data_IF_739999014063
#
_entry.id   IF_739999014063
#
_cell.length_a   1.000
_cell.length_b   1.000
_cell.length_c   1.000
_cell.angle_alpha   90.00
_cell.angle_beta   90.00
_cell.angle_gamma   90.00
#
_symmetry.space_group_name_H-M   'P 1'
#
loop_
_entity.id
_entity.type
_entity.pdbx_description
1 polymer ?
#
# COMPACT_ATOMS: atom_id res chain seq x y z
N UNK A 1 -16.90 -8.72 4.65
CA UNK A 1 -16.12 -8.06 5.38
C UNK A 1 -15.35 -9.21 6.48
N UNK A 2 -14.08 -9.45 6.17
CA UNK A 2 -13.20 -10.45 7.36
C UNK A 2 -13.69 -9.53 8.69
N UNK A 3 -13.89 -10.66 9.94
CA UNK A 3 -13.67 -10.37 11.00
C UNK A 3 -12.49 -8.98 11.57
N UNK A 4 -11.77 -9.75 11.11
CA UNK A 4 -10.10 -8.60 11.84
C UNK A 4 -10.26 -7.57 10.97
N UNK A 5 -10.69 -7.02 9.92
CA UNK A 5 -11.01 -5.43 9.58
C UNK A 5 -11.90 -4.86 10.09
N UNK A 6 -12.42 -5.70 11.17
CA UNK A 6 -13.55 -4.76 12.17
C UNK A 6 -12.61 -4.53 13.39
N UNK A 7 -11.62 -5.56 13.92
CA UNK A 7 -10.76 -5.42 14.60
C UNK A 7 -9.56 -4.53 14.24
N UNK A 8 -9.56 -3.21 14.21
CA UNK A 8 -7.90 -2.67 14.28
C UNK A 8 -7.29 -2.92 14.68
N UNK A 9 -7.40 -3.49 16.26
CA UNK A 9 -6.08 -3.88 16.70
C UNK A 9 -5.14 -5.18 16.66
N UNK A 10 -5.87 -5.89 16.19
CA UNK A 10 -5.76 -6.97 15.20
C UNK A 10 -4.53 -6.86 14.07
N UNK A 11 -5.74 -5.68 13.12
CA UNK A 11 -5.19 -5.73 12.38
C UNK A 11 -3.28 -5.07 12.26
N UNK A 12 -3.46 -3.70 13.44
CA UNK A 12 -2.07 -2.96 13.58
C UNK A 12 -1.11 -3.99 13.80
N UNK A 13 -1.64 -4.90 14.89
CA UNK A 13 -0.30 -6.02 15.00
C UNK A 13 0.08 -6.93 13.69
N UNK A 14 -1.07 -7.16 12.99
CA UNK A 14 -0.71 -7.98 11.57
C UNK A 14 0.31 -7.05 10.81
N UNK A 15 -0.04 -5.67 10.55
CA UNK A 15 0.90 -4.83 10.10
C UNK A 15 2.14 -4.62 10.54
N UNK A 16 2.13 -4.36 11.80
CA UNK A 16 3.70 -4.20 12.86
C UNK A 16 4.44 -5.01 12.44
N UNK A 17 3.72 -6.75 12.51
CA UNK A 17 4.46 -7.97 12.63
C UNK A 17 5.46 -7.80 11.08
N UNK A 18 4.48 -8.00 10.50
CA UNK A 18 5.06 -7.61 8.80
C UNK A 18 5.76 -6.77 8.72
N UNK A 19 5.72 -5.48 8.75
CA UNK A 19 6.20 -4.61 8.96
C UNK A 19 8.07 -4.72 9.45
N UNK A 20 8.13 -5.24 10.61
CA UNK A 20 9.69 -5.65 11.33
C UNK A 20 9.82 -7.03 11.01
N UNK A 21 9.31 -7.82 10.22
CA UNK A 21 9.99 -8.98 9.73
C UNK A 21 10.40 -8.69 8.32
N UNK A 22 9.91 -7.71 7.81
CA UNK A 22 9.51 -7.86 6.34
C UNK A 22 10.12 -6.32 5.60
N UNK A 23 9.61 -5.29 6.06
CA UNK A 23 9.69 -4.15 5.52
C UNK A 23 11.17 -3.39 6.17
N UNK A 24 11.45 -3.50 7.55
CA UNK A 24 12.61 -3.18 7.66
C UNK A 24 13.46 -4.27 6.79
N UNK A 25 13.90 -5.15 7.26
CA UNK A 25 14.98 -5.62 6.25
C UNK A 25 14.95 -5.46 4.66
N UNK A 26 14.24 -5.08 4.32
CA UNK A 26 13.75 -4.57 2.66
C UNK A 26 14.37 -3.06 2.42
N UNK A 27 13.93 -2.25 3.19
CA UNK A 27 14.51 -0.86 3.21
C UNK A 27 16.19 -0.49 4.00
N UNK A 28 15.92 -1.48 5.06
CA UNK A 28 17.29 -1.33 5.63
C UNK A 28 19.08 -1.72 4.57
N UNK A 29 18.68 -2.03 3.42
CA UNK A 29 19.45 -2.16 2.64
C UNK A 29 19.96 -1.22 1.75
N UNK A 30 19.17 -0.01 1.62
CA UNK A 30 19.75 1.21 1.52
C UNK A 30 19.28 2.68 2.48
N UNK A 31 18.92 2.29 2.83
CA UNK A 31 18.74 3.47 4.12
C UNK A 31 19.32 3.10 5.80
N UNK A 32 20.00 3.54 6.49
CA UNK A 32 20.56 3.29 7.79
C UNK A 32 19.85 3.45 8.58
N UNK A 33 19.25 2.81 9.33
CA UNK A 33 18.12 3.10 9.98
C UNK A 33 18.52 3.43 11.51
N UNK A 34 20.10 2.57 11.78
CA UNK A 34 20.67 3.22 13.36
C UNK A 34 20.85 4.46 13.15
N UNK A 35 21.12 5.43 11.90
CA UNK A 35 20.78 7.30 11.98
C UNK A 35 19.86 7.63 12.18
N UNK A 36 18.23 6.86 12.95
CA UNK A 36 17.03 7.40 13.31
C UNK A 36 16.70 8.73 12.13
N UNK A 37 16.51 7.86 10.89
CA UNK A 37 16.44 8.79 9.35
C UNK A 37 14.55 9.67 9.88
N UNK A 38 14.23 10.51 9.22
CA UNK A 38 12.52 10.84 8.98
C UNK A 38 11.67 9.77 8.34
N UNK A 39 10.75 9.28 8.39
CA UNK A 39 9.69 8.12 7.92
C UNK A 39 8.78 8.51 8.05
N UNK A 40 8.00 8.69 6.43
CA UNK A 40 6.75 9.13 5.90
C UNK A 40 5.74 7.98 5.60
N UNK A 41 4.60 8.20 6.02
CA UNK A 41 3.48 7.11 5.49
C UNK A 41 2.22 7.70 5.07
N UNK A 42 2.04 7.41 3.67
CA UNK A 42 1.36 7.94 2.84
C UNK A 42 0.12 7.16 3.06
N UNK A 43 -1.08 6.94 3.54
CA UNK A 43 -2.00 5.99 3.92
C UNK A 43 -1.83 5.11 5.02
N UNK A 44 -1.09 5.78 5.91
CA UNK A 44 -0.63 4.66 7.10
C UNK A 44 -1.66 4.07 7.75
N UNK A 45 -3.18 3.91 8.21
CA UNK A 45 -3.87 3.74 8.33
C UNK A 45 -3.86 3.74 9.81
N UNK A 46 -3.78 2.74 10.68
CA UNK A 46 -3.67 2.88 11.92
C UNK A 46 -2.60 2.59 12.33
N UNK A 47 -1.49 3.12 11.45
CA UNK A 47 0.20 3.50 11.94
C UNK A 47 1.13 1.92 12.31
N UNK A 48 0.52 0.71 11.56
CA UNK A 48 0.73 -0.61 12.24
C UNK A 48 2.37 -0.46 11.41
N UNK A 49 2.54 -0.36 10.04
CA UNK A 49 3.85 -0.50 9.56
C UNK A 49 4.96 0.65 9.80
N UNK A 50 4.64 1.78 10.37
CA UNK A 50 5.21 2.83 11.44
C UNK A 50 6.20 2.30 11.88
N UNK A 51 5.09 1.33 13.23
CA UNK A 51 5.83 0.52 14.81
C UNK A 51 6.85 0.56 14.57
N UNK A 52 7.52 -0.64 14.18
CA UNK A 52 8.96 -1.12 13.70
C UNK A 52 9.90 0.04 13.72
N UNK A 53 9.71 0.97 12.91
CA UNK A 53 10.58 2.37 12.52
C UNK A 53 10.81 3.06 14.02
N UNK A 54 9.91 3.04 14.58
CA UNK A 54 9.53 4.11 15.97
C UNK A 54 9.99 3.42 16.57
N UNK A 55 9.97 1.96 17.24
CA UNK A 55 10.54 1.24 18.02
C UNK A 55 12.17 0.91 17.57
N UNK A 56 12.55 1.36 16.51
CA UNK A 56 14.16 1.70 16.11
C UNK A 56 14.97 3.24 16.26
N UNK A 57 13.86 3.64 17.22
CA UNK A 57 14.19 5.62 17.10
C UNK A 57 14.01 6.34 15.72
N UNK A 58 13.56 5.85 14.96
CA UNK A 58 13.38 6.78 13.76
C UNK A 58 11.92 7.81 14.58
N UNK A 59 12.13 8.75 13.44
CA UNK A 59 11.10 9.74 13.56
C UNK A 59 10.12 9.21 12.56
N UNK A 60 8.57 9.31 12.54
CA UNK A 60 7.59 8.44 12.31
C UNK A 60 6.37 9.73 11.89
N UNK A 61 5.93 9.79 10.64
CA UNK A 61 4.88 10.82 10.14
C UNK A 61 3.63 9.81 9.46
N UNK A 62 2.56 9.44 9.79
CA UNK A 62 1.63 8.90 9.26
C UNK A 62 0.93 9.93 8.79
N UNK A 63 -0.13 9.42 7.40
CA UNK A 63 -1.20 10.66 6.91
C UNK A 63 -2.03 9.77 6.36
N UNK A 64 -3.36 9.52 6.82
CA UNK A 64 -4.54 9.10 6.39
C UNK A 64 -5.58 10.27 6.59
N UNK A 65 -6.75 9.64 5.65
CA UNK A 65 -7.88 10.62 5.70
C UNK A 65 -9.11 9.80 6.41
N UNK A 66 -8.70 9.21 6.72
CA UNK A 66 -9.63 8.16 7.98
C UNK A 66 -9.44 8.58 9.78
N UNK A 67 -10.67 10.08 9.63
CA UNK A 67 -10.45 9.91 11.40
C UNK A 67 -10.12 9.07 12.20
N UNK A 68 -10.99 7.80 12.03
CA UNK A 68 -11.11 6.99 13.44
C UNK A 68 -9.56 5.72 13.09
N UNK A 69 -8.83 6.06 12.05
CA UNK A 69 -8.01 5.02 11.82
C UNK A 69 -6.36 5.99 12.79
N UNK A 70 -6.22 7.09 12.53
CA UNK A 70 -5.52 8.42 13.16
C UNK A 70 -5.74 8.22 14.31
N UNK A 71 -7.08 8.22 14.75
CA UNK A 71 -7.67 8.37 16.16
C UNK A 71 -6.61 7.08 16.79
N UNK A 72 -7.01 5.62 16.34
CA UNK A 72 -6.44 4.75 16.63
C UNK A 72 -5.01 4.36 16.49
N UNK A 73 -4.34 4.80 15.27
CA UNK A 73 -2.93 5.20 15.79
C UNK A 73 -2.18 5.90 16.64
N UNK A 74 -2.94 7.16 17.28
CA UNK A 74 -2.38 7.76 18.24
C UNK A 74 -2.21 6.67 19.95
N UNK A 75 -3.87 6.10 19.66
CA UNK A 75 -3.80 5.56 20.83
C UNK A 75 -2.68 4.33 20.88
N UNK A 76 -3.01 3.49 19.79
CA UNK A 76 -1.83 2.21 20.23
C UNK A 76 -0.43 2.90 20.15
N UNK A 77 0.33 3.92 19.86
CA UNK A 77 1.50 4.17 19.51
C UNK A 77 1.57 4.62 21.60
N UNK A 78 0.97 5.23 21.98
CA UNK A 78 0.89 5.67 23.39
C UNK A 78 0.48 4.89 23.98
N UNK A 79 -0.28 3.63 23.71
CA UNK A 79 -0.26 2.47 24.47
C UNK A 79 1.17 1.64 24.96
N UNK A 80 1.88 1.74 23.26
CA UNK A 80 3.15 1.35 23.44
C UNK A 80 4.47 1.73 23.88
N UNK A 81 3.91 3.16 24.63
CA UNK A 81 4.96 4.57 24.75
C UNK A 81 5.91 4.63 24.08
N UNK A 82 5.69 4.93 22.40
CA UNK A 82 6.04 5.38 21.76
C UNK A 82 5.52 6.94 21.10
N UNK A 83 6.61 7.41 20.13
CA UNK A 83 6.04 8.77 19.79
C UNK A 83 6.27 8.57 18.30
N UNK A 84 4.94 8.71 17.58
CA UNK A 84 4.48 9.43 16.31
C UNK A 84 3.83 10.20 16.04
N UNK A 85 3.74 11.22 14.99
CA UNK A 85 2.81 11.76 14.61
C UNK A 85 2.00 11.48 13.29
N UNK A 86 0.64 11.73 13.52
CA UNK A 86 -0.40 11.32 13.06
C UNK A 86 -1.57 12.64 12.81
N UNK A 87 -1.49 12.99 11.08
CA UNK A 87 -2.47 13.88 10.37
C UNK A 87 -3.54 13.27 9.67
N UNK A 88 -4.67 13.57 10.23
CA UNK A 88 -6.17 13.09 8.72
C UNK A 88 -6.24 14.19 8.24
N UNK A 89 -5.68 13.60 7.03
CA UNK A 89 -5.56 15.00 6.27
C UNK A 89 -6.03 13.97 4.66
N UNK A 90 -6.05 14.21 3.56
CA UNK A 90 -5.81 14.28 2.00
C UNK A 90 -4.64 14.24 1.76
N UNK A 91 -3.81 13.98 1.54
CA UNK A 91 -2.13 13.91 1.42
C UNK A 91 -1.75 14.86 0.09
N UNK A 92 -2.86 15.26 -0.75
CA UNK A 92 -2.66 16.19 -1.78
C UNK A 92 -3.02 17.53 -1.50
N UNK A 93 -3.64 17.61 0.02
CA UNK A 93 -3.92 18.70 0.50
C UNK A 93 -2.77 19.26 2.11
N UNK A 94 -1.98 18.23 1.80
CA UNK A 94 -0.82 18.53 3.01
C UNK A 94 0.34 19.62 2.66
N UNK A 95 0.47 20.73 3.07
CA UNK A 95 1.21 21.65 2.99
C UNK A 95 2.66 20.73 2.75
N UNK A 96 3.91 21.07 1.85
CA UNK A 96 4.92 20.47 1.58
C UNK A 96 5.56 21.05 2.46
N UNK A 97 7.04 20.83 2.93
CA UNK A 97 7.68 21.07 3.97
C UNK A 97 8.81 22.13 3.71
N UNK A 98 8.78 22.91 4.53
CA UNK A 98 9.80 24.55 3.81
C UNK A 98 10.93 24.23 4.12
N UNK A 99 11.56 23.34 4.33
CA UNK A 99 12.99 22.92 4.34
C UNK A 99 13.80 21.96 4.12
N UNK A 100 14.53 21.36 3.84
CA UNK A 100 15.24 20.29 3.54
C UNK A 100 15.19 18.77 5.05
N UNK A 101 15.24 19.44 6.02
CA UNK A 101 15.41 19.09 7.45
C UNK A 101 14.33 18.88 7.97
N UNK A 102 13.00 19.29 7.40
CA UNK A 102 11.58 19.20 7.82
C UNK A 102 11.33 17.84 6.59
N UNK A 103 12.18 17.52 5.43
CA UNK A 103 11.87 16.21 4.60
C UNK A 103 11.87 15.36 5.06
N UNK A 104 11.56 14.30 4.34
CA UNK A 104 11.69 12.74 5.06
C UNK A 104 13.03 12.04 4.16
N UNK A 105 13.59 11.34 4.82
CA UNK A 105 14.58 10.40 4.22
C UNK A 105 13.95 8.66 3.58
N UNK A 106 12.87 8.59 4.46
CA UNK A 106 12.05 7.08 3.43
C UNK A 106 10.58 7.50 3.45
N UNK A 107 9.85 7.45 2.19
CA UNK A 107 8.52 7.68 1.99
C UNK A 107 7.90 6.28 2.20
N UNK A 108 6.82 5.94 2.60
CA UNK A 108 6.38 4.51 2.34
C UNK A 108 4.81 5.03 2.16
N UNK A 109 4.68 3.79 0.75
CA UNK A 109 3.28 3.56 0.08
C UNK A 109 2.82 2.43 -0.04
N UNK A 110 1.87 1.77 1.00
CA UNK A 110 1.74 0.65 1.25
C UNK A 110 -0.11 -0.11 1.09
N UNK A 111 -0.15 -0.24 -0.17
CA UNK A 111 -1.77 -0.47 -0.70
C UNK A 111 -2.77 0.89 -0.69
N UNK A 112 -1.87 1.77 -1.34
CA UNK A 112 -2.25 3.11 -1.69
C UNK A 112 -2.57 3.50 -2.69
N UNK A 113 -1.43 3.05 -3.92
CA UNK A 113 -1.22 3.66 -5.21
C UNK A 113 -2.95 2.88 -6.27
N UNK A 114 -3.15 1.89 -5.58
CA UNK A 114 -4.50 1.32 -6.35
C UNK A 114 -5.65 1.92 -6.54
N UNK A 115 -5.54 2.58 -5.38
CA UNK A 115 -6.83 3.04 -4.82
C UNK A 115 -7.29 4.72 -5.79
N UNK A 116 -5.75 4.96 -5.80
CA UNK A 116 -5.88 6.35 -6.37
C UNK A 116 -6.29 6.63 -8.13
N UNK A 117 -7.12 7.60 -8.13
CA UNK A 117 -7.82 7.57 -9.44
C UNK A 117 -6.97 7.51 -10.98
N UNK A 118 -6.68 7.25 -12.00
CA UNK A 118 -6.00 7.40 -12.79
C UNK A 118 -5.38 8.12 -13.31
N UNK A 119 -6.16 9.88 -13.61
CA UNK A 119 -5.54 10.81 -13.80
C UNK A 119 -4.76 11.63 -12.83
N UNK A 120 -4.71 11.08 -11.31
CA UNK A 120 -4.86 11.79 -10.12
C UNK A 120 -2.89 11.09 -9.81
N UNK A 121 -2.80 9.91 -10.19
CA UNK A 121 -1.68 9.30 -9.91
C UNK A 121 -0.24 9.59 -10.48
N UNK A 122 0.07 10.09 -11.62
CA UNK A 122 1.24 11.12 -11.81
C UNK A 122 1.36 12.64 -10.99
N UNK A 123 0.46 13.11 -10.67
CA UNK A 123 0.32 13.98 -9.77
C UNK A 123 0.37 13.76 -8.35
N UNK A 124 0.37 13.03 -7.70
CA UNK A 124 0.57 12.19 -6.14
C UNK A 124 1.87 11.62 -6.11
N UNK A 125 2.47 11.47 -7.59
CA UNK A 125 4.07 10.99 -7.46
C UNK A 125 4.55 12.10 -7.41
N UNK A 126 4.38 13.58 -8.42
CA UNK A 126 5.08 14.75 -8.52
C UNK A 126 4.86 15.58 -6.64
N UNK A 127 4.10 14.92 -6.58
CA UNK A 127 3.73 15.39 -5.01
C UNK A 127 4.71 14.97 -3.79
N UNK A 128 4.61 13.55 -3.95
CA UNK A 128 5.00 12.81 -2.72
C UNK A 128 6.66 13.42 -3.22
N UNK A 129 7.10 13.32 -3.95
CA UNK A 129 8.46 13.73 -4.40
C UNK A 129 8.99 15.26 -3.31
N UNK A 130 8.19 15.90 -3.46
CA UNK A 130 8.48 16.95 -2.85
C UNK A 130 8.40 17.13 -0.87
N UNK A 131 8.14 15.81 -0.53
CA UNK A 131 8.36 15.50 0.98
C UNK A 131 9.72 14.40 1.11
N UNK A 132 10.50 14.19 -0.23
CA UNK A 132 11.61 13.39 -0.04
C UNK A 132 12.70 14.29 -0.04
N UNK A 133 13.72 14.39 0.91
CA UNK A 133 14.93 14.60 0.53
C UNK A 133 15.95 14.41 -0.41
N UNK A 134 17.00 15.48 -0.98
CA UNK A 134 17.32 14.54 -2.38
C UNK A 134 17.79 13.19 -2.43
N UNK A 135 18.51 12.96 -1.68
CA UNK A 135 18.54 11.25 -1.81
C UNK A 135 18.12 9.99 -0.90
N UNK A 136 16.73 10.63 -0.97
CA UNK A 136 15.66 10.00 0.02
C UNK A 136 15.45 8.67 -1.06
N UNK A 137 15.03 7.66 -0.21
CA UNK A 137 14.56 6.43 -1.20
C UNK A 137 12.59 6.79 -0.67
N UNK A 138 11.92 5.91 -1.97
CA UNK A 138 10.25 5.76 -1.31
C UNK A 138 10.27 4.50 -1.91
N UNK A 139 9.53 3.73 -0.87
CA UNK A 139 9.08 2.10 -1.07
C UNK A 139 7.47 2.26 -1.44
N UNK A 140 7.47 1.64 -2.51
CA UNK A 140 5.63 1.11 -2.81
C UNK A 140 5.54 -0.43 -3.03
N UNK A 141 4.40 -0.76 -2.26
CA UNK A 141 4.10 -1.73 -1.99
C UNK A 141 2.21 -1.63 -2.58
N UNK A 142 2.11 -2.94 -3.54
CA UNK A 142 0.53 -2.41 -4.31
C UNK A 142 0.23 -3.75 -4.69
N UNK A 143 -0.69 -4.50 -5.13
CA UNK A 143 -1.27 -5.40 -5.81
C UNK A 143 -1.54 -5.43 -7.08
N UNK A 144 -0.82 -6.47 -7.91
CA UNK A 144 -1.05 -6.02 -9.51
C UNK A 144 -2.46 -6.11 -10.01
N UNK A 145 -3.11 -5.49 -11.06
CA UNK A 145 -4.61 -5.24 -10.95
C UNK A 145 -5.02 -6.89 -11.43
N UNK A 146 -3.76 -7.36 -12.16
CA UNK A 146 -4.62 -8.59 -12.76
C UNK A 146 -4.56 -9.49 -11.82
N UNK A 147 -4.01 -9.70 -10.43
CA UNK A 147 -4.09 -10.49 -9.64
C UNK A 147 -5.65 -11.22 -9.55
N UNK A 148 -5.02 -12.51 -8.53
CA UNK A 148 -7.24 -12.98 -8.60
C UNK A 148 -7.74 -12.02 -7.98
N UNK A 149 -7.72 -11.27 -7.14
CA UNK A 149 -8.60 -10.45 -6.10
C UNK A 149 -8.22 -8.89 -5.82
N UNK A 150 -7.39 -9.13 -7.56
CA UNK A 150 -6.91 -7.01 -7.66
C UNK A 150 -8.15 -6.18 -7.33
N UNK A 151 -9.74 -6.96 -7.88
CA UNK A 151 -10.67 -6.08 -7.34
C UNK A 151 -11.01 -5.75 -6.49
N UNK A 152 -10.25 -6.10 -5.36
CA UNK A 152 -10.89 -6.23 -3.79
C UNK A 152 -12.34 -7.09 -4.12
N UNK A 153 -12.85 -7.65 -4.32
CA UNK A 153 -13.84 -8.29 -4.80
C UNK A 153 -14.58 -9.10 -3.15
N UNK A 154 -13.16 -9.36 -2.32
CA UNK A 154 -13.60 -10.14 -0.99
C UNK A 154 -14.58 -9.14 -0.27
N UNK A 155 -14.68 -7.46 -0.36
CA UNK A 155 -15.60 -6.86 0.04
C UNK A 155 -16.65 -7.30 -0.23
N UNK A 156 -16.92 -8.17 -1.29
CA UNK A 156 -18.61 -8.26 -1.58
C UNK A 156 -19.04 -9.01 0.38
N UNK A 157 -20.64 -8.47 0.23
CA UNK A 157 -21.43 -9.35 1.14
C UNK A 157 -21.73 -10.91 0.59
N UNK A 158 -22.17 -11.08 -0.42
CA UNK A 158 -21.77 -12.14 -1.24
C UNK A 158 -21.08 -13.45 -0.84
N UNK A 159 -21.06 -13.98 -0.13
CA UNK A 159 -19.88 -15.22 -0.11
C UNK A 159 -19.53 -16.01 -0.91
N UNK A 160 -20.01 -15.99 -2.00
CA UNK A 160 -19.97 -16.94 -3.49
C UNK A 160 -19.51 -15.72 -4.19
N UNK A 161 -19.45 -14.53 -4.25
CA UNK A 161 -19.00 -13.33 -4.99
C UNK A 161 -17.25 -13.02 -4.69
N UNK A 162 -17.59 -12.80 -3.08
CA UNK A 162 -16.24 -12.78 -2.51
C UNK A 162 -14.93 -13.77 -2.52
N UNK A 163 -15.43 -14.94 -3.16
CA UNK A 163 -14.39 -16.14 -3.21
C UNK A 163 -14.14 -16.14 -4.64
N UNK A 164 -14.59 -15.66 -5.64
CA UNK A 164 -14.43 -15.78 -7.01
C UNK A 164 -13.36 -15.25 -7.28
N UNK A 165 -12.53 -15.76 -8.24
CA UNK A 165 -10.97 -14.82 -8.48
C UNK A 165 -11.05 -13.91 -9.73
N UNK A 166 -10.68 -13.46 -10.32
CA UNK A 166 -10.33 -12.93 -11.69
C UNK A 166 -12.02 -11.79 -12.61
N UNK A 167 -13.22 -12.05 -11.21
CA UNK A 167 -14.31 -11.19 -11.91
C UNK A 167 -13.72 -9.69 -12.21
N UNK A 168 -13.38 -9.07 -11.48
CA UNK A 168 -13.09 -7.30 -11.81
C UNK A 168 -12.51 -7.65 -12.99
N UNK A 169 -12.01 -8.31 -13.85
CA UNK A 169 -11.64 -8.27 -15.02
C UNK A 169 -12.40 -8.51 -16.29
N UNK A 170 -13.80 -8.87 -15.77
CA UNK A 170 -15.03 -8.85 -16.77
C UNK A 170 -15.33 -7.39 -17.36
N UNK A 171 -15.55 -6.52 -17.91
CA UNK A 171 -16.26 -6.15 -18.68
C UNK A 171 -17.16 -5.19 -16.92
N UNK A 172 -17.16 -3.63 -17.37
CA UNK A 172 -17.89 -3.24 -16.43
C UNK A 172 -19.46 -3.16 -16.08
N UNK A 173 -20.04 -3.75 -17.59
CA UNK A 173 -21.18 -3.93 -18.06
C UNK A 173 -21.60 -5.32 -17.28
N UNK A 174 -20.63 -6.15 -17.10
CA UNK A 174 -21.31 -7.79 -16.64
C UNK A 174 -20.55 -7.90 -15.33
N UNK A 175 -19.77 -7.11 -14.75
CA UNK A 175 -18.88 -6.86 -13.68
C UNK A 175 -20.27 -6.35 -12.51
N UNK A 176 -20.83 -5.32 -12.98
CA UNK A 176 -21.95 -4.64 -12.48
C UNK A 176 -23.25 -5.78 -12.52
N UNK A 177 -23.73 -6.21 -13.41
CA UNK A 177 -24.66 -7.02 -13.70
C UNK A 177 -24.47 -8.38 -12.42
N UNK A 178 -23.21 -9.00 -12.29
CA UNK A 178 -22.77 -9.93 -11.64
C UNK A 178 -23.09 -9.50 -9.89
N UNK A 179 -22.36 -8.31 -9.47
CA UNK A 179 -23.11 -7.67 -8.21
C UNK A 179 -24.06 -8.03 -8.09
N UNK A 180 -25.03 -7.28 -9.12
CA UNK A 180 -26.56 -6.72 -8.54
C UNK A 180 -27.38 -7.98 -8.83
N UNK A 181 -26.64 -9.16 -9.04
CA UNK A 181 -27.59 -10.59 -9.39
C UNK A 181 -27.54 -11.32 -8.27
N UNK A 182 -26.40 -10.72 -7.09
CA UNK A 182 -25.60 -11.43 -6.08
C UNK A 182 -25.97 -10.77 -4.91
N UNK A 183 -27.01 -9.58 -4.88
CA UNK A 183 -27.39 -8.68 -3.71
C UNK A 183 -26.22 -7.68 -3.11
N UNK A 184 -25.47 -7.04 -4.00
CA UNK A 184 -24.53 -5.98 -3.94
C UNK A 184 -25.71 -4.94 -3.91
N UNK A 185 -25.58 -4.00 -2.84
CA UNK A 185 -26.10 -2.59 -3.16
C UNK A 185 -25.11 -1.80 -4.30
N UNK A 186 -25.78 -0.65 -4.44
CA UNK A 186 -25.06 0.25 -5.49
C UNK A 186 -24.01 1.19 -4.74
N UNK A 187 -23.68 1.60 -3.53
CA UNK A 187 -23.00 1.82 -3.06
C UNK A 187 -21.85 1.15 -3.06
N UNK A 188 -21.97 -0.54 -2.64
CA UNK A 188 -20.79 -1.31 -3.23
C UNK A 188 -20.20 -1.38 -4.36
N UNK A 189 -21.40 -1.39 -4.67
CA UNK A 189 -21.03 -1.79 -6.67
C UNK A 189 -20.03 -0.41 -6.86
N UNK A 190 -20.46 0.64 -7.06
CA UNK A 190 -19.65 2.04 -6.75
C UNK A 190 -18.17 1.85 -6.28
N UNK A 191 -18.35 1.24 -5.29
CA UNK A 191 -16.88 1.19 -4.89
C UNK A 191 -16.00 0.04 -5.64
N UNK A 192 -16.38 -1.03 -6.11
CA UNK A 192 -15.88 -1.90 -6.81
C UNK A 192 -15.71 -1.63 -8.09
N UNK A 193 -16.45 -0.47 -8.65
CA UNK A 193 -16.27 0.09 -10.31
C UNK A 193 -15.24 0.86 -10.27
N UNK A 194 -14.71 2.01 -8.71
CA UNK A 194 -14.21 3.04 -8.55
C UNK A 194 -12.93 1.98 -8.13
N UNK A 195 -12.60 0.96 -7.88
CA UNK A 195 -11.80 0.18 -7.81
C UNK A 195 -10.64 -0.25 -9.31
N UNK A 196 -12.17 -0.65 -9.92
CA UNK A 196 -11.98 -1.18 -11.04
C UNK A 196 -11.10 -0.11 -12.08
N UNK A 197 -11.82 1.22 -11.94
CA UNK A 197 -11.15 2.71 -12.49
C UNK A 197 -9.87 2.99 -12.49
N UNK A 198 -9.04 2.45 -10.72
CA UNK A 198 -8.10 2.82 -10.35
C UNK A 198 -6.91 1.57 -10.77
N UNK A 199 -7.48 1.15 -11.10
CA UNK A 199 -6.52 -0.50 -11.64
C UNK A 199 -5.21 0.07 -11.73
N UNK A 200 -4.05 -0.49 -11.43
CA UNK A 200 -2.48 -0.23 -11.48
C UNK A 200 -1.90 -2.19 -11.57
N UNK A 201 -1.82 -2.12 -13.00
CA UNK A 201 -0.58 -3.18 -13.49
C UNK A 201 0.58 -2.52 -13.57
N UNK A 202 1.70 -3.21 -13.31
CA UNK A 202 3.19 -3.13 -12.83
C UNK A 202 3.53 -2.23 -13.89
N UNK A 203 3.59 -2.61 -15.10
CA UNK A 203 3.60 -1.45 -16.32
C UNK A 203 3.34 -0.18 -16.63
N UNK A 204 2.03 0.12 -15.85
CA UNK A 204 1.89 1.41 -15.85
C UNK A 204 2.41 2.07 -14.55
N UNK A 205 2.73 1.42 -13.60
CA UNK A 205 3.60 2.39 -12.60
C UNK A 205 4.86 2.67 -12.81
N UNK A 206 5.30 1.35 -13.36
CA UNK A 206 6.79 1.57 -13.81
C UNK A 206 6.48 3.03 -15.02
N UNK A 207 5.38 3.11 -15.67
CA UNK A 207 5.60 4.25 -16.52
C UNK A 207 5.62 5.63 -15.92
N UNK A 208 4.74 5.64 -14.62
CA UNK A 208 4.50 6.50 -13.94
C UNK A 208 5.99 6.73 -13.36
N UNK A 209 6.15 6.15 -12.31
CA UNK A 209 7.80 6.35 -12.11
C UNK A 209 8.67 7.19 -12.84
N UNK A 210 8.97 6.42 -14.17
CA UNK A 210 9.84 7.02 -15.26
C UNK A 210 9.22 8.51 -15.98
N UNK A 211 8.49 8.73 -15.67
CA UNK A 211 7.59 10.10 -15.77
C UNK A 211 7.83 10.91 -14.77
N UNK A 212 7.84 10.79 -13.74
CA UNK A 212 8.11 11.35 -12.71
C UNK A 212 9.96 11.33 -12.23
N UNK A 213 10.40 10.85 -12.98
CA UNK A 213 11.88 11.09 -13.19
C UNK A 213 12.54 10.38 -11.78
N UNK A 214 11.80 9.54 -11.07
CA UNK A 214 12.07 8.14 -10.06
C UNK A 214 13.33 7.21 -10.45
N UNK A 215 14.24 6.56 -10.19
CA UNK A 215 15.05 5.84 -10.30
C UNK A 215 14.71 4.88 -9.99
N UNK A 216 14.19 3.48 -10.40
CA UNK A 216 13.88 1.82 -9.96
C UNK A 216 15.24 1.73 -9.37
N UNK A 217 14.86 1.24 -7.83
CA UNK A 217 16.38 0.63 -7.24
C UNK A 217 16.70 -0.52 -7.17
N UNK A 218 15.29 -1.08 -6.59
CA UNK A 218 14.39 -2.69 -6.32
C UNK A 218 13.61 -2.49 -6.56
N UNK A 219 13.14 -3.93 -7.10
CA UNK A 219 11.95 -4.26 -7.51
C UNK A 219 11.60 -6.17 -6.94
N UNK A 220 10.66 -6.50 -6.60
CA UNK A 220 10.73 -7.49 -5.83
C UNK A 220 8.96 -7.75 -6.32
N UNK A 221 8.68 -8.97 -6.74
CA UNK A 221 7.16 -9.36 -7.10
C UNK A 221 7.14 -10.88 -6.09
N UNK A 222 5.62 -10.52 -6.03
CA UNK A 222 5.39 -11.52 -4.47
C UNK A 222 4.51 -12.58 -5.33
N UNK A 223 4.50 -13.23 -5.45
CA UNK A 223 3.33 -14.72 -5.59
C UNK A 223 2.34 -14.83 -4.49
N UNK A 224 3.37 -15.19 -3.37
CA UNK A 224 3.07 -15.42 -1.82
C UNK A 224 3.72 -13.99 -0.62
N UNK A 225 2.78 -12.99 -0.77
CA UNK A 225 3.04 -11.93 0.03
C UNK A 225 3.04 -12.15 1.29
N UNK A 226 4.23 -11.46 1.77
CA UNK A 226 5.28 -11.16 3.33
C UNK A 226 3.74 -11.32 4.42
N UNK A 227 2.79 -10.56 3.55
CA UNK A 227 2.07 -10.30 5.14
C UNK A 227 0.88 -11.77 4.59
N UNK A 228 0.49 -12.34 3.83
CA UNK A 228 -0.30 -13.79 4.42
C UNK A 228 0.58 -14.94 4.96
N UNK A 229 1.55 -14.09 5.42
CA UNK A 229 2.35 -15.39 6.45
C UNK A 229 1.84 -15.07 7.92
N UNK A 230 1.73 -13.50 8.18
CA UNK A 230 0.70 -13.62 9.45
C UNK A 230 -0.34 -13.59 9.13
N UNK A 231 -0.96 -13.63 8.03
CA UNK A 231 -2.11 -13.49 7.83
C UNK A 231 -2.95 -14.65 7.76
N UNK A 232 -2.90 -15.78 7.21
CA UNK A 232 -2.57 -16.90 6.77
C UNK A 232 -1.65 -18.31 7.28
N UNK A 233 -0.76 -17.67 8.05
CA UNK A 233 0.19 -18.84 7.91
C UNK A 233 1.10 -18.99 6.52
N UNK A 234 0.92 -18.84 5.51
CA UNK A 234 1.46 -19.07 4.46
C UNK A 234 3.11 -18.71 4.23
N UNK A 235 3.90 -19.76 3.32
CA UNK A 235 5.24 -19.48 3.27
C UNK A 235 5.05 -18.26 2.46
N UNK A 236 6.08 -17.20 2.38
CA UNK A 236 6.15 -16.01 1.41
C UNK A 236 6.77 -16.75 -0.13
N UNK A 237 6.62 -16.34 -0.66
CA UNK A 237 7.18 -16.78 -1.95
C UNK A 237 7.67 -15.36 -3.39
N UNK A 238 8.51 -15.47 -3.57
CA UNK A 238 8.98 -14.41 -4.57
C UNK A 238 8.35 -15.07 -5.60
N UNK A 239 8.06 -14.33 -6.76
CA UNK A 239 8.19 -14.34 -8.86
C UNK A 239 9.89 -15.04 -8.84
N UNK A 240 9.76 -16.00 -9.79
CA UNK A 240 11.04 -16.76 -10.18
C UNK A 240 11.16 -16.50 -12.03
N UNK A 241 12.49 -16.37 -12.12
CA UNK A 241 13.02 -16.25 -13.82
C UNK A 241 12.21 -17.79 -14.11
N UNK A 242 11.82 -17.60 -15.45
CA UNK A 242 11.43 -16.69 -16.12
C UNK A 242 10.05 -15.63 -16.32
N UNK A 243 9.59 -15.95 -15.32
CA UNK A 243 7.94 -15.00 -15.32
C UNK A 243 8.09 -14.09 -14.63
N UNK A 244 9.35 -13.60 -14.10
CA UNK A 244 9.68 -12.30 -13.52
C UNK A 244 9.54 -11.49 -15.05
N UNK A 245 9.85 -11.89 -16.45
CA UNK A 245 10.08 -10.91 -16.83
C UNK A 245 9.21 -11.15 -18.23
N UNK A 246 8.25 -11.89 -18.39
CA UNK A 246 7.03 -11.36 -19.12
C UNK A 246 6.10 -10.65 -18.70
N UNK A 247 6.56 -9.11 -19.73
CA UNK A 247 5.20 -8.13 -19.40
C UNK A 247 3.88 -8.94 -19.35
N UNK A 248 2.95 -7.95 -18.47
CA UNK A 248 1.53 -8.25 -18.26
C UNK A 248 1.18 -9.34 -17.98
N UNK A 249 1.59 -10.94 -18.13
CA UNK A 249 1.53 -11.58 -17.56
C UNK A 249 1.54 -11.78 -15.69
N UNK A 250 3.14 -11.60 -15.97
CA UNK A 250 3.68 -11.52 -14.27
C UNK A 250 2.27 -10.83 -13.67
N UNK A 251 1.69 -9.94 -13.79
CA UNK A 251 0.47 -9.16 -13.17
C UNK A 251 -0.59 -10.12 -12.90
N UNK A 252 -0.80 -11.60 -13.22
CA UNK A 252 -1.59 -12.60 -13.03
C UNK A 252 -1.12 -13.29 -11.45
N UNK A 253 -0.06 -13.09 -11.72
CA UNK A 253 0.46 -13.87 -10.04
C UNK A 253 0.89 -13.31 -9.32
N UNK A 254 1.29 -11.30 -9.25
CA UNK A 254 1.79 -10.53 -8.06
C UNK A 254 0.53 -10.45 -7.50
N UNK A 255 0.66 -11.03 -6.25
CA UNK A 255 -0.41 -10.64 -5.12
C UNK A 255 0.17 -9.41 -4.47
N UNK A 256 1.73 -9.24 -4.67
CA UNK A 256 2.20 -7.95 -3.94
C UNK A 256 3.45 -7.56 -4.99
N UNK A 257 2.96 -6.01 -5.66
CA UNK A 257 5.21 -5.75 -6.09
C UNK A 257 5.04 -4.17 -4.79
N UNK A 258 6.33 -4.91 -4.56
CA UNK A 258 7.07 -4.23 -4.28
C UNK A 258 8.64 -3.38 -4.62
N UNK A 259 8.58 -2.36 -4.55
CA UNK A 259 9.71 -1.47 -5.18
C UNK A 259 10.45 -0.83 -4.24
N UNK A 260 11.74 -0.29 -4.14
CA UNK A 260 12.49 0.89 -3.80
C UNK A 260 12.98 1.46 -4.93
N UNK A 261 12.34 3.05 -4.47
CA UNK A 261 12.38 4.53 -5.50
C UNK A 261 13.62 4.98 -5.15
N UNK A 262 14.14 5.61 -6.17
CA UNK A 262 15.77 6.83 -5.42
C UNK A 262 15.46 8.12 -6.60
N UNK A 263 15.15 9.28 -5.65
CA UNK A 263 14.78 10.54 -6.43
C UNK A 263 16.27 11.30 -7.15
#
# INVERSE_FOLDING_TARGET
>A
MQARHLDRRVYFNELAKTSREYFISYVNKFIDLEAHPRVLEIGCGEGGNLLPFAEQGCYVLGIDFDKNKIDSANAFFEEQGLKGDFICSDFMKVPEPQSVEEKYDLVLIHDVVEHIEMPYKPTFLEHMKRFMKPDAYAYFGFPAWQMPFGGHQQICKSKFVSKLPFIHLLSEKQYRRLLQRHGEDEGKIAELLSIKHSKMPVELFEKFVKAAQLKVVKRTYWVINPHYKVKFHLIPLREIWPFTKIPYLRNFYTTSAWYILHQ
#
